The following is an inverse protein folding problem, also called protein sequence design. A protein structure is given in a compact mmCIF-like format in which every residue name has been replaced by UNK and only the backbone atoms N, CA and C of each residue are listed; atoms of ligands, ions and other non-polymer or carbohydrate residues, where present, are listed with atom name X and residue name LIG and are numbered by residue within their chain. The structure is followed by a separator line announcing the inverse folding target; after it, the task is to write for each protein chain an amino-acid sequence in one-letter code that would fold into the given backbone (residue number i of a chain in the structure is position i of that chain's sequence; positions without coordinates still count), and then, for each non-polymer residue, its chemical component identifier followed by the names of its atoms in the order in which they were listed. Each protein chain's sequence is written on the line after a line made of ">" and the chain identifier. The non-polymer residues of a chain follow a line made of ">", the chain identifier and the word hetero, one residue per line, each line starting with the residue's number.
data_IF_840513010538
#
_entry.id   IF_840513010538
#
_cell.length_a   1.000
_cell.length_b   1.000
_cell.length_c   1.000
_cell.angle_alpha   90.00
_cell.angle_beta   90.00
_cell.angle_gamma   90.00
#
_symmetry.space_group_name_H-M   'P 1'
#
loop_
_entity.id
_entity.type
_entity.pdbx_description
1 polymer ?
#
# COMPACT_ATOMS: atom_id res chain seq x y z
N UNK A 1 7.62 10.00 -3.38
CA UNK A 1 7.16 10.41 -1.45
C UNK A 1 7.25 11.89 -1.48
N UNK A 2 8.18 12.54 -2.05
CA UNK A 2 8.27 13.99 -1.23
C UNK A 2 7.51 14.81 -1.78
N UNK A 3 7.04 14.85 -3.32
CA UNK A 3 5.64 15.55 -3.84
C UNK A 3 4.49 15.67 -3.20
N UNK A 4 4.31 14.30 -2.42
CA UNK A 4 2.71 14.06 -1.99
C UNK A 4 3.11 14.49 -0.75
N UNK A 5 4.23 14.25 0.09
CA UNK A 5 4.84 15.18 1.43
C UNK A 5 4.33 16.37 1.46
N UNK A 6 4.55 16.96 0.54
CA UNK A 6 5.23 18.49 0.36
C UNK A 6 2.95 18.74 0.03
N UNK A 7 2.92 18.68 -0.96
CA UNK A 7 1.08 18.67 -1.10
C UNK A 7 0.08 18.58 0.23
N UNK A 8 0.53 17.36 0.53
CA UNK A 8 -0.26 16.92 2.20
C UNK A 8 -0.47 18.16 3.20
N UNK A 9 1.34 19.16 3.42
CA UNK A 9 1.64 19.90 4.23
C UNK A 9 0.79 21.10 3.87
N UNK A 10 0.87 21.48 2.37
CA UNK A 10 -0.10 22.42 1.95
C UNK A 10 -1.54 22.41 2.20
N UNK A 11 -2.03 21.66 2.14
CA UNK A 11 -3.51 21.58 2.65
C UNK A 11 -3.87 20.53 3.49
N UNK A 12 -3.24 21.05 5.08
CA UNK A 12 -3.58 19.86 6.32
C UNK A 12 -4.94 19.29 6.38
N UNK A 13 -5.92 20.13 5.94
CA UNK A 13 -7.02 19.98 6.11
C UNK A 13 -8.01 19.05 5.28
N UNK A 14 -7.02 18.44 4.18
CA UNK A 14 -7.79 17.75 2.81
C UNK A 14 -7.11 16.20 3.21
N UNK A 15 -8.18 15.60 3.28
CA UNK A 15 -7.89 13.94 3.92
C UNK A 15 -7.17 13.38 1.99
N UNK A 16 -6.24 13.04 2.10
CA UNK A 16 -5.30 12.55 0.92
C UNK A 16 -5.53 10.96 1.08
N UNK A 17 -6.34 10.12 -0.16
CA UNK A 17 -5.51 8.72 -0.19
C UNK A 17 -4.56 8.91 -0.83
N UNK A 18 -3.35 7.89 -0.45
CA UNK A 18 -2.18 7.26 -1.15
C UNK A 18 -2.71 5.95 -1.53
N UNK A 19 -3.10 5.51 -3.17
CA UNK A 19 -3.54 4.74 -3.68
C UNK A 19 -2.23 3.39 -4.03
N UNK A 20 -3.08 2.63 -3.66
CA UNK A 20 -2.12 0.82 -4.48
C UNK A 20 -0.39 0.72 -3.09
N UNK A 21 -0.88 1.40 -1.47
CA UNK A 21 0.83 1.42 -0.89
C UNK A 21 1.27 2.13 -1.47
N UNK A 22 1.18 2.80 -2.65
CA UNK A 22 2.46 3.99 -2.86
C UNK A 22 2.97 3.12 -4.11
N UNK A 23 2.19 2.24 -4.90
CA UNK A 23 2.20 1.81 -6.02
C UNK A 23 3.95 1.14 -6.10
N UNK A 24 4.61 0.08 -5.20
CA UNK A 24 5.61 -0.79 -5.51
C UNK A 24 5.80 -1.32 -6.48
N UNK A 25 6.63 -1.27 -7.65
CA UNK A 25 6.56 -1.91 -8.80
C UNK A 25 7.56 -2.92 -8.74
N UNK A 26 8.35 -2.96 -7.33
CA UNK A 26 9.49 -3.99 -7.99
C UNK A 26 9.30 -5.14 -6.60
N UNK A 27 10.12 -6.35 -6.38
CA UNK A 27 9.88 -6.90 -5.05
C UNK A 27 11.71 -7.39 -4.67
N UNK A 28 12.78 -5.89 -5.69
CA UNK A 28 14.24 -6.71 -4.89
C UNK A 28 14.23 -5.74 -3.58
N UNK A 29 14.96 -6.73 -2.76
CA UNK A 29 15.19 -6.21 -1.37
C UNK A 29 15.58 -4.58 -1.51
N UNK A 30 16.59 -3.80 -2.32
CA UNK A 30 16.87 -2.73 -2.26
C UNK A 30 15.91 -1.82 -2.66
N UNK A 31 14.95 -1.96 -3.87
CA UNK A 31 13.75 -1.69 -3.72
C UNK A 31 12.42 -1.64 -2.51
N UNK A 32 12.44 -2.42 -1.96
CA UNK A 32 11.47 -2.70 -1.20
C UNK A 32 11.94 -1.67 0.16
N UNK A 33 13.01 -1.95 0.33
CA UNK A 33 13.97 -0.61 1.74
C UNK A 33 13.74 0.88 1.18
N UNK A 34 14.16 1.01 0.09
CA UNK A 34 13.87 2.43 -0.62
C UNK A 34 12.08 2.38 -0.50
N UNK A 35 11.17 2.07 -0.94
CA UNK A 35 10.24 2.22 -0.88
C UNK A 35 9.65 2.52 0.71
N UNK A 36 10.03 1.81 2.02
CA UNK A 36 9.70 1.31 3.27
C UNK A 36 10.32 2.90 3.66
N UNK A 37 11.51 3.39 3.19
CA UNK A 37 11.94 4.92 3.42
C UNK A 37 11.03 5.63 2.68
N UNK A 38 10.47 5.75 2.43
CA UNK A 38 9.69 6.94 1.39
C UNK A 38 7.99 6.74 2.44
N UNK A 39 7.49 5.37 2.33
CA UNK A 39 6.36 5.36 2.91
C UNK A 39 6.43 5.66 4.53
N UNK A 40 7.61 5.63 4.97
CA UNK A 40 7.84 6.16 6.77
C UNK A 40 8.02 7.74 6.81
N UNK A 41 8.26 8.41 5.39
CA UNK A 41 8.48 9.74 5.61
C UNK A 41 7.15 10.22 5.34
N UNK A 42 6.06 10.19 4.84
CA UNK A 42 4.71 10.37 4.50
C UNK A 42 3.90 10.02 5.29
N UNK A 43 4.10 8.77 6.56
CA UNK A 43 3.08 8.16 7.38
C UNK A 43 3.19 8.80 8.47
N UNK A 44 4.01 9.78 8.70
CA UNK A 44 4.51 11.19 9.83
C UNK A 44 3.14 12.44 9.27
N UNK A 45 2.34 12.44 8.26
CA UNK A 45 1.80 13.48 7.66
C UNK A 45 0.28 12.70 8.72
N UNK A 46 -0.97 13.39 9.20
CA UNK A 46 -1.95 12.75 9.65
C UNK A 46 -3.05 12.70 8.55
N UNK A 47 -2.88 13.62 7.40
CA UNK A 47 -3.77 13.84 6.20
C UNK A 47 -3.81 13.04 5.36
N UNK A 48 -2.65 12.03 5.55
CA UNK A 48 -2.46 11.18 4.08
C UNK A 48 -2.90 9.67 4.96
N UNK A 49 -3.94 9.26 4.31
CA UNK A 49 -4.37 7.42 4.36
C UNK A 49 -3.89 7.05 3.43
N UNK A 50 -2.99 5.29 3.76
CA UNK A 50 -2.15 4.38 3.00
C UNK A 50 -3.87 3.56 2.23
N UNK A 51 -4.06 3.42 1.40
CA UNK A 51 -5.06 2.01 0.49
C UNK A 51 -4.06 1.27 0.67
N UNK A 52 -4.09 0.11 1.08
CA UNK A 52 -3.63 -1.48 0.75
C UNK A 52 -4.63 -2.10 -0.32
N UNK A 53 -3.98 -2.39 -1.94
CA UNK A 53 -4.53 -2.69 -2.77
C UNK A 53 -3.61 -2.45 -4.05
N UNK A 54 -3.88 -3.56 -5.06
CA UNK A 54 -3.23 -3.56 -6.43
C UNK A 54 -1.71 -3.92 -6.44
N UNK A 55 -1.28 -4.70 -5.35
CA UNK A 55 -0.06 -5.16 -5.24
C UNK A 55 0.29 -6.64 -6.08
N UNK A 56 -0.66 -6.88 -6.61
CA UNK A 56 -0.46 -7.68 -8.24
C UNK A 56 0.13 -6.97 -9.45
N UNK A 57 -0.01 -6.04 -9.10
CA UNK A 57 0.96 -5.09 -10.23
C UNK A 57 2.10 -4.69 -10.19
N UNK A 58 3.23 -5.04 -9.30
CA UNK A 58 4.27 -5.16 -9.53
C UNK A 58 4.82 -6.67 -8.66
N UNK A 59 3.67 -7.52 -9.28
CA UNK A 59 4.32 -9.01 -8.89
C UNK A 59 3.14 -9.76 -9.48
N UNK A 60 3.48 -10.11 -10.64
CA UNK A 60 2.41 -10.23 -11.01
C UNK A 60 2.09 -11.83 -10.78
N UNK A 61 3.08 -12.52 -10.20
CA UNK A 61 2.99 -14.21 -9.62
C UNK A 61 2.68 -13.87 -8.07
N UNK A 62 2.27 -13.25 -7.63
CA UNK A 62 1.93 -12.97 -5.79
C UNK A 62 1.55 -14.03 -5.31
N UNK A 63 2.19 -14.45 -4.48
CA UNK A 63 1.76 -14.89 -3.00
C UNK A 63 1.33 -14.02 -1.98
N UNK A 64 0.80 -15.02 -0.65
CA UNK A 64 0.83 -14.30 0.54
C UNK A 64 1.83 -13.56 0.88
N UNK A 65 2.92 -15.06 1.11
CA UNK A 65 4.25 -14.03 1.73
C UNK A 65 5.08 -12.71 0.72
N UNK A 66 4.78 -12.70 -0.66
CA UNK A 66 5.37 -11.95 -1.49
C UNK A 66 4.47 -10.18 -0.95
N UNK A 67 3.41 -10.32 -1.12
CA UNK A 67 2.85 -9.20 -0.68
C UNK A 67 2.41 -8.61 0.97
N UNK A 68 2.90 -9.95 1.90
CA UNK A 68 2.56 -9.70 3.01
C UNK A 68 3.69 -8.66 3.97
N UNK A 69 4.68 -8.21 3.20
CA UNK A 69 5.83 -7.39 4.05
C UNK A 69 5.46 -5.83 3.76
N UNK A 70 4.62 -5.66 2.15
CA UNK A 70 4.04 -4.35 2.30
C UNK A 70 2.80 -4.05 3.01
N UNK A 71 2.01 -4.97 3.34
CA UNK A 71 0.63 -4.50 3.56
C UNK A 71 1.22 -4.73 5.27
N UNK A 72 1.74 -5.60 5.94
CA UNK A 72 2.39 -5.29 7.38
C UNK A 72 3.23 -3.93 7.71
N UNK A 73 4.02 -3.03 6.77
CA UNK A 73 4.42 -2.55 7.09
C UNK A 73 3.84 -1.06 6.36
N UNK A 74 2.63 -1.08 6.06
CA UNK A 74 1.40 -0.07 5.72
C UNK A 74 0.78 0.34 7.08
N UNK A 75 0.00 -1.00 7.41
CA UNK A 75 -0.10 -0.94 8.53
C UNK A 75 0.59 -0.49 9.69
N UNK A 76 1.96 -0.90 10.43
CA UNK A 76 3.00 -0.62 11.17
C UNK A 76 3.21 0.95 11.10
N UNK A 77 3.43 1.55 9.93
CA UNK A 77 3.73 2.90 9.37
C UNK A 77 2.34 3.89 10.13
N UNK A 78 1.37 3.74 9.36
CA UNK A 78 -0.24 4.47 9.20
C UNK A 78 -0.92 4.46 9.96
N UNK A 79 -1.02 3.26 10.97
CA UNK A 79 -1.56 2.46 11.92
C UNK A 79 -2.92 2.15 10.98
N UNK A 80 -3.82 1.57 11.88
CA UNK A 80 -5.10 0.70 11.47
C UNK A 80 -6.01 1.92 11.00
N UNK A 81 -6.11 2.96 11.66
CA UNK A 81 -6.89 4.16 11.39
C UNK A 81 -6.83 5.10 10.38
N UNK A 82 -5.70 4.61 9.94
CA UNK A 82 -5.34 5.25 8.36
C UNK A 82 -5.16 4.69 7.68
N UNK A 83 -5.25 3.22 7.72
CA UNK A 83 -5.14 2.24 6.59
C UNK A 83 -6.68 1.62 6.05
N UNK A 84 -6.63 1.35 4.64
CA UNK A 84 -7.74 0.78 3.61
C UNK A 84 -7.52 -0.44 3.24
N UNK A 85 -8.22 -0.79 2.69
CA UNK A 85 -8.31 -2.26 2.29
C UNK A 85 -9.49 -1.56 1.00
N UNK A 86 -8.78 -2.04 -0.10
CA UNK A 86 -9.18 -1.88 -1.16
C UNK A 86 -9.05 -3.20 -2.68
N UNK A 87 -9.35 -3.79 -2.92
CA UNK A 87 -9.47 -5.29 -4.28
C UNK A 87 -9.14 -4.69 -5.28
N UNK A 88 -8.55 -3.20 -5.78
CA UNK A 88 -8.48 -3.28 -6.90
C UNK A 88 -9.07 -3.53 -8.38
N UNK A 89 -10.31 -4.21 -7.78
CA UNK A 89 -10.90 -5.10 -8.86
C UNK A 89 -11.76 -3.96 -10.00
N UNK A 90 -11.33 -4.15 -11.76
CA UNK A 90 -11.04 -5.53 -12.35
C UNK A 90 -9.45 -5.38 -12.49
N UNK A 91 -8.92 -4.85 -12.21
CA UNK A 91 -7.61 -4.56 -12.71
C UNK A 91 -6.54 -5.95 -12.00
N UNK A 92 -7.02 -5.89 -10.88
CA UNK A 92 -6.08 -7.45 -9.93
C UNK A 92 -6.45 -8.34 -10.67
N UNK A 93 -8.14 -9.20 -11.41
CA UNK A 93 -7.85 -9.34 -12.01
C UNK A 93 -6.57 -10.25 -13.41
N UNK A 94 -6.08 -9.34 -13.57
CA UNK A 94 -5.04 -9.64 -14.64
C UNK A 94 -3.83 -10.64 -13.59
N UNK A 95 -3.83 -10.68 -12.70
CA UNK A 95 -3.17 -11.78 -11.58
C UNK A 95 -3.98 -12.16 -10.50
N UNK A 96 -4.82 -12.19 -10.33
CA UNK A 96 -5.14 -13.24 -9.04
C UNK A 96 -6.83 -13.07 -9.98
N UNK A 97 -7.79 -14.28 -8.58
CA UNK A 97 -9.23 -14.22 -9.02
C UNK A 97 -9.58 -13.66 -7.59
N UNK A 98 -10.75 -13.00 -8.00
CA UNK A 98 -11.51 -12.14 -6.59
C UNK A 98 -11.31 -12.78 -5.75
N UNK A 99 -11.63 -14.08 -5.46
CA UNK A 99 -11.51 -14.62 -3.89
C UNK A 99 -10.92 -14.80 -3.76
N UNK A 100 -9.30 -15.15 -4.33
CA UNK A 100 -8.11 -15.13 -4.07
C UNK A 100 -7.36 -14.30 -3.07
N UNK A 101 -7.68 -12.75 -3.92
CA UNK A 101 -7.39 -11.31 -2.93
C UNK A 101 -8.16 -11.36 -2.15
N UNK A 102 -9.57 -11.80 -1.68
CA UNK A 102 -10.18 -11.22 -0.49
C UNK A 102 -9.34 -11.83 0.48
N UNK A 103 -9.82 -13.58 0.29
CA UNK A 103 -9.41 -14.51 1.03
C UNK A 103 -8.27 -14.00 1.53
N UNK A 104 -7.26 -13.80 0.88
CA UNK A 104 -5.82 -13.46 1.12
C UNK A 104 -5.68 -12.13 2.47
N UNK A 105 -5.61 -10.94 1.97
CA UNK A 105 -6.63 -9.88 3.46
C UNK A 105 -7.21 -10.64 4.49
N UNK A 106 -8.30 -11.67 4.53
CA UNK A 106 -9.36 -11.91 5.65
C UNK A 106 -8.07 -13.18 6.06
N UNK A 107 -7.20 -14.01 6.45
CA UNK A 107 -6.83 -14.98 6.60
C UNK A 107 -5.47 -14.33 7.35
N UNK A 108 -5.47 -13.28 7.48
CA UNK A 108 -4.09 -12.62 7.91
C UNK A 108 -4.32 -11.96 9.25
N UNK A 109 -5.72 -11.21 9.59
CA UNK A 109 -5.97 -10.46 10.39
C UNK A 109 -7.92 -10.90 11.13
#
# INVERSE_FOLDING_TARGET
>A
MDKLADLAKTFPNIKIVLDHAGNPDFRTKEYFDNWKKGMAKISKIDNIICKISGLGMGDHHWTKDSILPYVETCMNLFGISRTIFATNWPVDGLYSDYSKVINTYIENY
#
